data_IF_331376972454
#
_entry.id   IF_331376972454
#
_cell.length_a   1.000
_cell.length_b   1.000
_cell.length_c   1.000
_cell.angle_alpha   90.00
_cell.angle_beta   90.00
_cell.angle_gamma   90.00
#
_symmetry.space_group_name_H-M   'P 1'
#
loop_
_entity.id
_entity.type
_entity.pdbx_description
1 polymer ?
#
# COMPACT_ATOMS: atom_id res chain seq x y z
N UNK A 1 -15.21 29.04 -9.62
CA UNK A 1 -14.01 29.07 -9.27
C UNK A 1 -13.07 29.21 -9.85
N UNK A 2 -11.83 29.58 -10.21
CA UNK A 2 -10.84 29.80 -11.07
C UNK A 2 -10.42 28.60 -11.53
N UNK A 3 -10.33 28.16 -13.47
CA UNK A 3 -10.32 27.09 -13.96
C UNK A 3 -9.64 25.72 -14.09
N UNK A 4 -8.27 26.77 -13.01
CA UNK A 4 -6.86 25.93 -13.14
C UNK A 4 -7.16 24.95 -11.50
N UNK A 5 -7.94 25.64 -10.70
CA UNK A 5 -8.33 25.31 -9.20
C UNK A 5 -8.68 23.56 -9.08
N UNK A 6 -7.57 23.40 -8.64
CA UNK A 6 -7.94 21.81 -8.18
C UNK A 6 -8.74 21.05 -7.72
N UNK A 7 -9.50 20.08 -7.34
CA UNK A 7 -11.10 19.85 -6.78
C UNK A 7 -10.30 19.65 -5.01
N UNK A 8 -9.24 19.13 -5.38
CA UNK A 8 -8.40 19.23 -3.33
C UNK A 8 -8.42 20.53 -2.68
N UNK A 9 -7.62 21.60 -3.64
CA UNK A 9 -7.97 23.01 -3.67
C UNK A 9 -9.23 23.57 -2.82
N UNK A 10 -10.27 23.25 -3.80
CA UNK A 10 -11.25 23.84 -3.58
C UNK A 10 -12.12 23.19 -2.50
N UNK A 11 -12.36 22.00 -2.08
CA UNK A 11 -12.62 20.96 -1.13
C UNK A 11 -12.25 21.51 0.24
N UNK A 12 -10.62 21.46 0.47
CA UNK A 12 -10.43 21.93 1.45
C UNK A 12 -10.40 23.38 1.74
N UNK A 13 -10.14 24.58 1.15
CA UNK A 13 -10.07 25.92 1.37
C UNK A 13 -10.92 26.69 1.41
N UNK A 14 -11.80 25.96 0.33
CA UNK A 14 -13.31 27.12 -0.04
C UNK A 14 -14.77 26.25 0.90
N UNK A 15 -14.55 24.89 0.40
CA UNK A 15 -15.32 23.95 1.47
C UNK A 15 -15.24 23.64 2.64
N UNK A 16 -14.41 24.13 3.44
CA UNK A 16 -13.31 23.38 4.11
C UNK A 16 -13.47 21.80 4.81
N UNK A 17 -13.39 21.11 4.26
CA UNK A 17 -13.74 19.70 3.89
C UNK A 17 -12.41 19.31 4.30
N UNK A 18 -11.54 19.58 4.70
CA UNK A 18 -10.03 19.46 5.73
C UNK A 18 -9.78 18.03 5.82
N UNK A 19 -10.44 16.65 5.39
CA UNK A 19 -10.18 15.33 5.76
C UNK A 19 -9.94 14.89 4.52
N UNK A 20 -9.41 15.42 3.31
CA UNK A 20 -9.17 15.24 2.23
C UNK A 20 -7.68 15.81 2.38
N UNK A 21 -7.03 14.70 1.86
CA UNK A 21 -5.22 15.13 2.14
C UNK A 21 -4.62 15.70 0.53
N UNK A 22 -3.48 16.10 0.82
CA UNK A 22 -2.22 16.10 -0.07
C UNK A 22 -1.48 15.62 0.06
N UNK A 23 -0.75 14.69 -0.70
CA UNK A 23 0.18 13.85 -0.23
C UNK A 23 1.33 14.04 -1.27
N UNK A 24 0.92 13.73 -2.68
CA UNK A 24 1.77 14.12 -3.81
C UNK A 24 1.18 14.77 -5.03
N UNK A 25 0.19 15.56 -5.31
CA UNK A 25 -0.61 16.07 -6.38
C UNK A 25 -0.31 15.88 -7.87
N UNK A 26 0.22 14.47 -7.93
CA UNK A 26 0.37 13.74 -9.15
C UNK A 26 -0.31 12.78 -9.09
N UNK A 27 -1.33 12.72 -8.49
CA UNK A 27 -2.23 11.12 -8.67
C UNK A 27 -1.92 9.99 -7.93
N UNK A 28 -0.25 9.61 -7.24
CA UNK A 28 -0.21 8.65 -6.78
C UNK A 28 -0.55 7.86 -5.61
N UNK A 29 -0.36 9.01 -4.65
CA UNK A 29 -0.73 8.46 -3.02
C UNK A 29 -1.66 8.14 -3.12
N UNK A 30 -2.90 8.81 -3.22
CA UNK A 30 -4.50 8.30 -2.88
C UNK A 30 -5.02 9.09 -1.76
N UNK A 31 -4.17 10.01 -1.04
CA UNK A 31 -4.77 10.77 0.17
C UNK A 31 -5.92 11.55 0.00
N UNK A 32 -6.24 11.91 -1.25
CA UNK A 32 -6.92 13.24 -2.03
C UNK A 32 -8.14 11.99 -2.68
N UNK A 33 -8.41 10.94 -2.40
CA UNK A 33 -8.92 10.26 -2.93
C UNK A 33 -10.70 10.67 -2.42
N UNK A 34 -11.39 10.82 -3.26
CA UNK A 34 -12.81 11.38 -2.88
C UNK A 34 -13.67 10.28 -4.15
N UNK A 35 -15.16 10.23 -3.75
CA UNK A 35 -16.02 9.61 -4.81
C UNK A 35 -16.54 11.16 -6.06
N UNK A 36 -16.50 10.85 -6.89
CA UNK A 36 -17.04 11.51 -8.07
C UNK A 36 -17.84 10.65 -8.70
N UNK A 37 -19.35 11.44 -9.18
CA UNK A 37 -20.37 10.49 -9.19
C UNK A 37 -20.44 8.78 -9.06
N UNK A 38 -19.89 8.49 -7.98
CA UNK A 38 -20.23 6.86 -7.00
C UNK A 38 -18.89 6.58 -7.16
N UNK A 39 -17.90 6.98 -8.21
CA UNK A 39 -16.49 6.16 -8.53
C UNK A 39 -15.35 6.93 -7.87
N UNK A 40 -14.25 6.39 -6.81
CA UNK A 40 -13.27 6.39 -6.79
C UNK A 40 -12.52 7.54 -7.51
N UNK A 41 -11.61 8.70 -7.09
CA UNK A 41 -11.02 9.39 -7.93
C UNK A 41 -10.10 10.38 -7.05
N UNK A 42 -9.36 10.93 -7.91
CA UNK A 42 -7.79 12.02 -7.25
C UNK A 42 -7.89 12.88 -7.36
N UNK A 43 -8.55 13.95 -6.28
CA UNK A 43 -9.02 15.20 -6.47
C UNK A 43 -7.74 16.12 -6.55
N UNK A 44 -6.80 15.56 -6.64
CA UNK A 44 -5.45 16.65 -6.81
C UNK A 44 -5.05 16.95 -8.52
N UNK A 45 -5.68 16.03 -9.19
CA UNK A 45 -5.28 15.69 -10.70
C UNK A 45 -7.03 15.51 -11.56
N UNK A 46 -7.40 16.40 -10.39
CA UNK A 46 -8.77 17.00 -11.12
C UNK A 46 -9.29 18.39 -10.90
N UNK A 47 -9.59 19.03 -12.05
CA UNK A 47 -10.12 20.27 -12.03
C UNK A 47 -11.33 20.73 -11.39
N UNK A 48 -11.42 21.61 -10.50
CA UNK A 48 -12.98 21.99 -9.58
C UNK A 48 -13.95 21.89 -10.95
N UNK A 49 -13.66 23.32 -12.09
CA UNK A 49 -14.46 23.87 -13.10
C UNK A 49 -15.13 22.52 -13.76
N UNK A 50 -14.10 21.16 -13.84
CA UNK A 50 -14.59 19.99 -14.75
C UNK A 50 -16.02 19.24 -14.08
N UNK A 51 -16.00 19.38 -12.59
CA UNK A 51 -16.60 18.59 -11.81
C UNK A 51 -18.11 19.53 -11.82
N UNK A 52 -18.76 20.46 -12.31
CA UNK A 52 -19.75 20.92 -12.56
C UNK A 52 -21.05 20.07 -12.91
N UNK A 53 -22.03 19.37 -12.04
CA UNK A 53 -23.05 18.76 -12.11
C UNK A 53 -23.13 17.77 -11.64
N UNK A 54 -21.50 17.50 -10.71
CA UNK A 54 -20.86 15.96 -10.94
C UNK A 54 -21.61 16.22 -9.19
N UNK A 55 -21.68 14.92 -9.25
CA UNK A 55 -21.90 14.29 -7.19
C UNK A 55 -20.45 14.24 -6.92
N UNK A 56 -19.93 15.31 -5.74
CA UNK A 56 -18.75 14.82 -4.96
C UNK A 56 -19.26 14.56 -3.49
N UNK A 57 -18.98 13.26 -3.37
CA UNK A 57 -18.63 12.93 -1.56
C UNK A 57 -17.29 12.38 -1.23
N UNK A 58 -16.69 13.55 0.00
CA UNK A 58 -15.70 13.38 0.85
C UNK A 58 -16.07 11.98 1.53
N UNK A 59 -15.20 12.01 2.63
CA UNK A 59 -15.14 11.15 3.92
C UNK A 59 -16.23 11.91 4.89
N UNK A 60 -16.36 13.20 4.99
CA UNK A 60 -17.28 14.11 5.84
C UNK A 60 -18.78 13.82 5.49
N UNK A 61 -18.76 13.48 3.96
CA UNK A 61 -20.05 13.25 3.47
C UNK A 61 -20.85 11.97 3.39
N UNK A 62 -19.94 11.17 3.91
CA UNK A 62 -20.81 9.73 4.25
C UNK A 62 -20.24 9.26 6.32
N UNK A 63 -20.43 10.26 7.19
CA UNK A 63 -20.40 10.59 8.46
C UNK A 63 -21.31 9.74 9.06
N UNK A 64 -22.59 9.79 8.51
CA UNK A 64 -23.77 9.07 9.17
C UNK A 64 -24.27 7.55 8.07
N UNK A 65 -22.54 7.03 7.25
CA UNK A 65 -23.06 6.15 6.76
C UNK A 65 -22.90 4.82 7.47
N UNK A 66 -24.05 3.77 7.51
CA UNK A 66 -23.20 2.66 8.29
C UNK A 66 -22.41 1.75 8.06
N UNK A 67 -21.35 1.72 6.86
CA UNK A 67 -21.11 1.21 6.32
C UNK A 67 -19.59 1.44 6.66
N UNK A 68 -19.42 3.03 6.32
CA UNK A 68 -17.93 3.79 6.86
C UNK A 68 -18.47 3.86 8.87
N UNK A 69 -19.32 3.51 9.44
CA UNK A 69 -19.17 3.43 10.81
C UNK A 69 -18.73 2.13 11.03
N UNK A 70 -19.06 1.07 10.76
CA UNK A 70 -18.52 -0.37 10.50
C UNK A 70 -16.57 -0.06 9.93
N UNK A 71 -16.16 0.39 9.07
CA UNK A 71 -15.14 0.86 8.39
C UNK A 71 -14.40 1.22 9.56
N UNK A 72 -14.58 2.45 10.07
CA UNK A 72 -13.83 3.15 11.63
C UNK A 72 -13.16 1.85 12.20
N UNK A 73 -14.36 1.44 13.08
CA UNK A 73 -14.30 0.59 13.71
C UNK A 73 -13.02 -0.34 13.49
N UNK A 74 -13.36 -1.41 12.55
CA UNK A 74 -12.59 -2.01 12.12
C UNK A 74 -11.30 -1.53 11.72
N UNK A 75 -11.09 -0.37 11.54
CA UNK A 75 -10.16 0.14 11.37
C UNK A 75 -9.12 0.48 12.45
N UNK A 76 -9.52 1.01 13.37
CA UNK A 76 -9.33 0.94 14.82
C UNK A 76 -8.88 -0.64 15.63
N UNK A 77 -9.94 -1.05 15.54
CA UNK A 77 -9.45 -2.59 16.17
C UNK A 77 -8.42 -3.27 15.34
N UNK A 78 -8.01 -3.55 14.27
CA UNK A 78 -6.94 -4.12 13.60
C UNK A 78 -5.90 -3.21 13.91
N UNK A 79 -5.73 -1.99 14.29
CA UNK A 79 -5.02 -1.00 14.31
C UNK A 79 -4.74 -0.55 12.74
N UNK A 80 -5.51 0.01 11.86
CA UNK A 80 -4.67 0.10 10.32
C UNK A 80 -5.08 1.43 10.00
N UNK A 81 -4.36 1.96 11.34
CA UNK A 81 -3.94 3.37 11.00
C UNK A 81 -3.09 3.86 11.98
N UNK A 82 -2.01 4.76 11.86
CA UNK A 82 -1.21 5.63 12.55
C UNK A 82 -1.00 7.25 12.71
N UNK A 83 -0.55 7.65 11.65
CA UNK A 83 -0.55 9.21 11.66
C UNK A 83 -1.81 9.80 11.16
N UNK A 84 -2.99 8.96 10.43
CA UNK A 84 -3.96 9.44 9.92
C UNK A 84 -3.93 9.96 8.73
N UNK A 85 -2.85 10.21 8.03
CA UNK A 85 -3.01 10.68 7.08
C UNK A 85 -3.30 10.39 6.03
N UNK A 86 -3.10 9.04 5.54
CA UNK A 86 -3.72 8.35 4.57
C UNK A 86 -4.91 8.06 4.87
N UNK A 87 -5.50 7.95 6.05
CA UNK A 87 -6.59 7.38 6.45
C UNK A 87 -7.94 7.70 5.98
N UNK A 88 -8.12 8.92 5.61
CA UNK A 88 -9.13 9.24 4.76
C UNK A 88 -9.43 8.63 3.19
N UNK A 89 -8.66 9.01 2.53
CA UNK A 89 -8.57 8.51 1.04
C UNK A 89 -8.25 6.86 0.86
N UNK A 90 -7.77 6.26 2.07
CA UNK A 90 -8.59 4.85 2.02
C UNK A 90 -10.03 4.38 3.03
N UNK A 91 -10.39 5.65 3.68
CA UNK A 91 -11.70 4.91 3.96
C UNK A 91 -12.87 4.98 2.83
N UNK A 92 -12.31 6.15 2.10
CA UNK A 92 -13.36 6.37 0.69
C UNK A 92 -13.13 5.06 -0.04
N UNK A 93 -11.94 4.13 -0.75
CA UNK A 93 -11.03 3.30 -0.91
C UNK A 93 -11.99 2.07 -0.89
N UNK A 94 -11.56 1.59 1.18
CA UNK A 94 -12.46 0.78 1.26
C UNK A 94 -13.67 0.22 1.35
N UNK A 95 -14.42 1.72 1.41
CA UNK A 95 -16.05 2.08 1.00
C UNK A 95 -16.10 1.46 -0.34
N UNK A 96 -15.58 2.02 -0.96
CA UNK A 96 -15.53 1.48 -2.40
C UNK A 96 -15.64 0.08 -3.30
N UNK A 97 -15.01 -0.27 -2.46
CA UNK A 97 -14.19 -1.94 -2.31
C UNK A 97 -15.48 -2.62 -2.01
N UNK A 98 -15.79 -2.51 -0.62
CA UNK A 98 -16.56 -3.11 0.17
C UNK A 98 -18.53 -3.20 -0.17
N UNK A 99 -18.78 -2.02 -1.16
CA UNK A 99 -19.97 -2.17 -1.48
C UNK A 99 -20.00 -2.45 -3.12
N UNK A 100 -18.63 -2.30 -3.44
CA UNK A 100 -18.78 -3.03 -5.00
C UNK A 100 -18.34 -3.98 -5.23
N UNK A 101 -17.47 -4.94 -4.72
CA UNK A 101 -16.63 -6.12 -4.89
C UNK A 101 -16.90 -6.98 -3.36
N UNK A 102 -18.43 -7.51 -3.09
CA UNK A 102 -18.35 -8.21 -1.18
C UNK A 102 -17.91 -9.68 -1.52
N UNK A 103 -17.03 -9.96 -2.56
CA UNK A 103 -16.63 -11.41 -2.89
C UNK A 103 -14.94 -11.47 -3.13
N UNK A 104 -14.72 -9.86 -2.74
CA UNK A 104 -13.36 -9.91 -3.34
C UNK A 104 -11.88 -10.90 -2.30
N UNK A 105 -10.90 -11.40 -3.22
CA UNK A 105 -9.86 -12.07 -2.52
C UNK A 105 -8.89 -11.10 -1.98
N UNK A 106 -8.46 -11.55 -1.03
CA UNK A 106 -7.17 -10.74 -0.53
C UNK A 106 -5.87 -10.52 -1.68
N UNK A 107 -5.85 -10.83 -2.40
CA UNK A 107 -5.15 -10.42 -3.30
C UNK A 107 -5.42 -9.60 -4.46
N UNK A 108 -7.01 -9.51 -4.67
CA UNK A 108 -7.59 -8.61 -5.39
C UNK A 108 -7.97 -7.27 -4.71
N UNK A 109 -8.42 -7.20 -3.27
CA UNK A 109 -8.29 -6.75 -2.28
C UNK A 109 -6.86 -5.43 -2.38
N UNK A 110 -5.81 -6.46 -2.37
CA UNK A 110 -4.43 -5.32 -2.80
C UNK A 110 -4.45 -4.73 -3.60
N UNK A 111 -4.91 -5.61 -4.70
CA UNK A 111 -4.97 -4.23 -6.65
C UNK A 111 -5.96 -3.37 -6.28
N UNK A 112 -7.15 -3.33 -5.79
CA UNK A 112 -7.58 -2.53 -5.63
C UNK A 112 -7.02 -1.35 -4.49
N UNK A 113 -6.56 -1.49 -3.56
CA UNK A 113 -5.81 -0.70 -2.59
C UNK A 113 -4.74 -0.10 -3.17
N UNK A 114 -4.20 -0.78 -4.47
CA UNK A 114 -2.76 -0.39 -5.02
C UNK A 114 -2.19 1.28 -5.23
N UNK A 115 -3.29 1.78 -5.50
CA UNK A 115 -3.83 3.24 -5.41
C UNK A 115 -3.61 4.21 -4.04
N UNK A 116 -3.48 3.51 -3.01
CA UNK A 116 -3.63 4.11 -2.21
C UNK A 116 -2.49 4.08 -1.42
N UNK A 117 -1.49 4.87 -1.08
CA UNK A 117 -0.16 4.81 -0.19
C UNK A 117 -0.11 5.35 1.25
N UNK A 118 0.53 4.12 1.89
CA UNK A 118 0.33 4.14 3.58
C UNK A 118 2.18 4.09 4.12
N UNK A 119 2.30 4.84 4.81
CA UNK A 119 3.65 4.91 4.90
C UNK A 119 3.96 4.51 6.39
N UNK A 120 2.94 4.18 7.26
CA UNK A 120 3.13 3.64 8.43
C UNK A 120 2.33 2.46 9.06
N UNK A 121 2.04 1.99 7.98
CA UNK A 121 1.02 0.78 8.90
C UNK A 121 1.45 -0.73 8.19
N UNK A 122 1.86 -0.41 6.71
CA UNK A 122 2.88 -1.49 6.26
C UNK A 122 1.51 -2.65 5.70
N UNK A 123 0.42 -1.58 5.42
CA UNK A 123 -0.82 -2.37 4.97
C UNK A 123 -1.81 -3.29 5.71
N UNK A 124 -1.10 -4.15 6.47
CA UNK A 124 -1.51 -5.48 7.01
C UNK A 124 -2.90 -5.23 7.98
N UNK A 125 -2.57 -4.35 8.75
CA UNK A 125 -4.41 -3.34 9.59
C UNK A 125 -5.25 -3.30 8.64
N UNK A 126 -4.40 -2.78 7.34
CA UNK A 126 -5.50 -2.17 6.78
C UNK A 126 -6.26 -3.11 5.68
N UNK A 127 -5.55 -4.50 5.59
CA UNK A 127 -6.21 -5.09 5.09
C UNK A 127 -7.31 -6.11 5.58
N UNK A 128 -6.56 -6.58 7.13
CA UNK A 128 -7.67 -7.05 7.80
C UNK A 128 -8.49 -6.60 8.40
N UNK A 129 -8.70 -5.18 8.49
CA UNK A 129 -10.14 -4.23 8.64
C UNK A 129 -11.23 -4.26 7.68
N UNK A 130 -10.84 -4.18 6.04
CA UNK A 130 -11.67 -4.26 5.09
C UNK A 130 -11.56 -6.00 4.96
N UNK A 131 -10.88 -7.03 5.40
CA UNK A 131 -11.47 -8.45 5.47
C UNK A 131 -12.31 -8.72 6.25
N UNK A 132 -13.12 -8.22 7.14
CA UNK A 132 -13.68 -8.10 8.84
C UNK A 132 -14.95 -7.82 7.86
N UNK A 133 -14.80 -6.71 7.76
CA UNK A 133 -16.18 -5.99 7.14
C UNK A 133 -16.49 -6.51 6.03
N UNK A 134 -16.01 -7.62 4.73
CA UNK A 134 -16.41 -8.25 4.03
C UNK A 134 -17.03 -9.32 4.41
N UNK A 135 -16.36 -10.00 5.16
CA UNK A 135 -16.83 -11.26 5.87
C UNK A 135 -18.09 -11.61 6.63
N UNK A 136 -18.29 -9.77 7.32
CA UNK A 136 -19.78 -9.58 8.13
C UNK A 136 -21.20 -9.34 6.86
N UNK A 137 -20.67 -8.87 5.88
CA UNK A 137 -21.11 -8.71 4.74
C UNK A 137 -21.51 -10.28 3.93
N UNK A 138 -20.67 -10.95 3.97
CA UNK A 138 -21.18 -12.23 2.83
C UNK A 138 -22.13 -13.11 2.78
N UNK A 139 -23.02 -13.13 3.63
CA UNK A 139 -24.59 -13.59 3.66
C UNK A 139 -25.29 -11.91 2.92
N UNK A 140 -25.35 -11.38 3.05
CA UNK A 140 -26.59 -9.75 2.89
C UNK A 140 -25.44 -8.53 1.87
N UNK A 141 -25.11 -8.94 0.88
CA UNK A 141 -23.98 -7.80 -0.06
C UNK A 141 -24.59 -6.59 0.16
N UNK A 142 -23.66 -5.70 0.65
CA UNK A 142 -24.13 -3.99 0.98
C UNK A 142 -24.00 -3.96 -0.95
N UNK A 143 -25.60 -3.54 -1.16
CA UNK A 143 -25.48 -2.98 -2.85
C UNK A 143 -25.82 -1.56 -3.13
N UNK A 144 -24.15 -0.94 -3.37
CA UNK A 144 -24.34 0.16 -4.26
C UNK A 144 -24.82 0.30 -5.68
N UNK A 145 -25.66 1.31 -6.27
CA UNK A 145 -26.08 1.37 -7.97
C UNK A 145 -24.72 0.88 -8.31
N UNK A 146 -24.82 0.45 -9.37
CA UNK A 146 -23.55 0.42 -10.28
C UNK A 146 -23.12 2.27 -10.74
N UNK A 147 -21.91 2.44 -10.87
CA UNK A 147 -21.61 3.57 -11.31
C UNK A 147 -21.55 3.57 -12.54
N UNK A 148 -21.99 4.83 -13.22
CA UNK A 148 -21.86 5.04 -14.87
C UNK A 148 -21.45 4.58 -15.66
N UNK A 149 -21.62 3.68 -16.66
CA UNK A 149 -20.78 2.43 -17.45
C UNK A 149 -19.99 3.77 -18.42
N UNK A 150 -20.45 4.94 -18.75
CA UNK A 150 -19.68 6.34 -19.66
C UNK A 150 -18.61 6.11 -19.36
N UNK A 151 -17.63 5.66 -20.14
CA UNK A 151 -16.15 5.70 -20.54
C UNK A 151 -15.67 7.13 -21.00
N UNK A 152 -15.00 8.17 -19.80
CA UNK A 152 -14.72 9.00 -19.77
C UNK A 152 -14.03 9.14 -18.11
N UNK A 153 -13.08 9.82 -17.71
CA UNK A 153 -12.64 10.28 -16.44
C UNK A 153 -13.61 10.63 -15.38
N UNK A 154 -13.78 10.23 -14.00
CA UNK A 154 -14.32 10.38 -13.55
C UNK A 154 -15.30 11.87 -13.07
N UNK A 155 -16.41 12.36 -13.27
CA UNK A 155 -16.71 13.70 -13.24
C UNK A 155 -16.72 14.34 -14.40
N UNK A 156 -16.49 13.70 -15.80
CA UNK A 156 -16.44 14.03 -17.04
C UNK A 156 -17.71 13.62 -17.67
N UNK A 157 -18.91 13.61 -17.03
CA UNK A 157 -20.19 13.81 -17.61
C UNK A 157 -20.32 15.07 -18.84
N UNK A 158 -20.38 14.46 -19.72
CA UNK A 158 -20.54 15.43 -20.97
C UNK A 158 -21.95 16.70 -20.34
N UNK A 159 -21.55 17.90 -20.04
CA UNK A 159 -22.27 18.66 -19.96
C UNK A 159 -22.95 18.97 -21.89
N UNK A 160 -24.06 18.04 -21.82
CA UNK A 160 -24.65 18.15 -23.07
C UNK A 160 -24.57 19.07 -24.10
N UNK A 161 -23.74 18.78 -25.07
CA UNK A 161 -23.13 19.83 -26.45
C UNK A 161 -23.69 19.37 -27.74
N UNK A 162 -24.54 20.46 -28.19
CA UNK A 162 -24.73 19.90 -29.65
C UNK A 162 -23.82 19.45 -30.47
N UNK A 163 -24.07 18.52 -30.90
CA UNK A 163 -22.84 17.71 -32.08
C UNK A 163 -22.19 18.67 -32.87
N UNK A 164 -21.05 17.83 -33.19
CA UNK A 164 -20.07 17.92 -34.13
C UNK A 164 -19.06 17.07 -34.09
N UNK A 165 -18.74 16.17 -34.36
CA UNK A 165 -17.90 14.92 -34.22
C UNK A 165 -16.68 14.59 -35.43
N UNK A 166 -15.64 14.47 -34.34
CA UNK A 166 -13.90 14.38 -34.38
C UNK A 166 -14.04 13.12 -34.45
N UNK A 167 -13.54 12.46 -35.40
CA UNK A 167 -12.99 11.12 -35.55
C UNK A 167 -11.59 10.70 -35.39
N UNK A 168 -11.39 9.78 -34.32
CA UNK A 168 -10.16 9.20 -33.85
C UNK A 168 -9.16 8.57 -34.57
N UNK A 169 -8.02 8.58 -34.70
CA UNK A 169 -7.77 7.21 -35.43
C UNK A 169 -7.25 6.04 -34.03
N UNK A 170 -7.03 5.07 -34.54
CA UNK A 170 -7.10 3.66 -33.69
C UNK A 170 -5.89 3.75 -32.71
N UNK A 171 -6.75 2.88 -31.58
CA UNK A 171 -5.94 2.97 -30.41
C UNK A 171 -5.11 1.28 -30.60
N UNK A 172 -3.77 0.77 -30.70
CA UNK A 172 -3.26 0.25 -30.50
C UNK A 172 -3.05 -1.06 -29.10
N UNK A 173 -4.06 -2.35 -29.24
CA UNK A 173 -4.44 -2.88 -27.83
C UNK A 173 -2.47 -3.25 -27.87
N UNK A 174 -2.13 -3.53 -26.50
CA UNK A 174 -1.03 -4.06 -26.11
C UNK A 174 -1.75 -5.82 -25.62
N UNK A 175 -1.32 -6.50 -25.60
CA UNK A 175 -1.15 -7.65 -25.25
C UNK A 175 -1.57 -7.96 -23.62
N UNK A 176 -2.26 -8.75 -22.84
CA UNK A 176 -2.20 -8.98 -21.50
C UNK A 176 -0.86 -9.57 -21.03
N UNK A 177 -0.36 -9.33 -19.95
CA UNK A 177 1.31 -9.58 -19.33
C UNK A 177 0.63 -11.45 -18.64
N UNK A 178 0.98 -12.27 -18.77
CA UNK A 178 0.98 -13.20 -18.68
C UNK A 178 0.76 -13.01 -16.87
N UNK A 179 0.30 -13.35 -15.60
CA UNK A 179 0.65 -13.12 -14.13
C UNK A 179 1.09 -14.69 -13.72
N UNK A 180 2.28 -14.68 -13.66
CA UNK A 180 3.30 -16.18 -12.67
C UNK A 180 2.54 -16.32 -11.23
N UNK A 181 2.15 -17.41 -11.19
CA UNK A 181 1.65 -17.95 -10.20
C UNK A 181 2.61 -17.28 -8.37
N UNK A 182 2.16 -16.54 -8.21
CA UNK A 182 3.22 -16.21 -6.70
C UNK A 182 3.55 -17.66 -5.84
N UNK A 183 4.76 -17.53 -5.26
CA UNK A 183 5.14 -18.58 -4.92
C UNK A 183 4.44 -18.81 -3.50
N UNK A 184 3.31 -20.01 -3.11
CA UNK A 184 3.52 -20.31 -1.69
C UNK A 184 4.00 -20.09 -0.74
N UNK A 185 3.47 -19.02 0.43
CA UNK A 185 3.50 -18.90 1.36
C UNK A 185 3.15 -19.71 2.44
N UNK A 186 3.90 -20.57 3.38
CA UNK A 186 3.63 -21.71 4.35
C UNK A 186 3.76 -20.80 5.80
N UNK A 187 2.70 -20.76 6.43
CA UNK A 187 2.13 -19.86 7.62
C UNK A 187 3.15 -21.06 8.35
N UNK A 188 3.60 -20.76 8.89
CA UNK A 188 4.30 -21.64 10.36
C UNK A 188 2.94 -21.05 11.39
N UNK A 189 2.65 -22.21 12.05
CA UNK A 189 1.69 -21.73 13.45
C UNK A 189 2.61 -22.09 14.53
N UNK A 190 3.33 -20.91 15.28
CA UNK A 190 3.93 -20.80 16.48
C UNK A 190 3.34 -20.58 17.61
N UNK A 191 1.74 -21.46 17.40
CA UNK A 191 1.20 -21.17 19.22
C UNK A 191 1.19 -22.06 20.08
N UNK A 192 2.02 -23.06 19.56
CA UNK A 192 2.21 -24.07 20.96
C UNK A 192 3.92 -24.58 21.25
N UNK A 193 4.61 -23.78 20.47
CA UNK A 193 6.02 -23.36 20.99
C UNK A 193 6.67 -23.15 22.50
N UNK A 194 7.03 -23.66 23.04
CA UNK A 194 7.77 -23.09 24.49
C UNK A 194 8.72 -22.48 24.45
N UNK A 195 8.27 -20.89 24.38
CA UNK A 195 9.26 -19.91 24.30
C UNK A 195 10.46 -19.76 25.49
N UNK A 196 9.79 -20.41 26.74
CA UNK A 196 10.61 -20.36 27.62
C UNK A 196 11.89 -21.32 27.80
N UNK A 197 11.75 -22.41 26.93
CA UNK A 197 13.22 -23.43 26.61
C UNK A 197 13.49 -22.70 25.58
N UNK A 198 12.99 -22.12 24.51
CA UNK A 198 13.89 -21.36 23.20
C UNK A 198 14.94 -20.27 23.91
N UNK A 199 14.67 -19.68 25.06
CA UNK A 199 15.27 -18.45 25.64
C UNK A 199 16.06 -18.96 25.93
N UNK A 200 16.11 -20.13 26.90
CA UNK A 200 16.98 -20.84 27.80
C UNK A 200 18.24 -21.33 26.60
N UNK A 201 18.10 -21.80 25.14
CA UNK A 201 18.90 -22.70 24.33
C UNK A 201 19.31 -22.20 23.92
N UNK A 202 18.55 -20.95 23.33
CA UNK A 202 18.81 -20.19 22.30
C UNK A 202 18.21 -20.50 20.95
N UNK A 203 18.27 -19.88 19.53
CA UNK A 203 17.21 -19.93 18.64
C UNK A 203 18.51 -20.64 17.26
N UNK A 204 18.21 -21.42 16.96
CA UNK A 204 19.15 -22.61 15.69
C UNK A 204 18.57 -22.31 14.61
N UNK A 205 18.98 -21.22 13.69
CA UNK A 205 18.81 -21.39 12.19
C UNK A 205 19.45 -22.13 11.34
N UNK A 206 18.57 -23.32 11.05
CA UNK A 206 19.75 -23.77 9.62
C UNK A 206 18.92 -23.28 8.26
N UNK A 207 19.63 -23.13 7.41
CA UNK A 207 19.14 -22.46 5.71
C UNK A 207 20.11 -22.95 4.94
N UNK A 208 19.87 -23.61 3.69
CA UNK A 208 20.91 -23.82 2.67
C UNK A 208 20.19 -23.19 1.60
N UNK A 209 21.02 -23.12 0.70
CA UNK A 209 20.61 -22.64 -1.02
C UNK A 209 21.53 -23.41 -2.12
N UNK A 210 20.95 -23.27 -3.01
CA UNK A 210 22.34 -24.13 -3.91
C UNK A 210 22.99 -22.69 -4.72
N UNK A 211 24.13 -22.61 -5.32
CA UNK A 211 24.94 -21.54 -6.04
C UNK A 211 25.77 -22.26 -6.86
N UNK A 212 25.51 -21.38 -8.18
CA UNK A 212 25.71 -21.99 -9.18
C UNK A 212 27.88 -22.05 -9.52
N UNK A 213 28.54 -22.14 -8.61
CA UNK A 213 29.75 -21.62 -8.36
C UNK A 213 30.12 -22.86 -7.48
N UNK A 214 31.19 -23.07 -7.52
CA UNK A 214 32.41 -23.83 -6.87
C UNK A 214 32.50 -23.61 -5.36
N UNK A 215 32.51 -24.85 -4.51
CA UNK A 215 33.12 -24.50 -3.06
C UNK A 215 34.27 -23.15 -2.63
N UNK A 216 35.15 -23.86 -3.59
CA UNK A 216 36.57 -22.43 -3.42
C UNK A 216 36.69 -21.45 -3.99
N UNK A 217 35.56 -21.11 -4.89
CA UNK A 217 35.00 -19.87 -5.00
C UNK A 217 34.45 -18.90 -4.70
N UNK A 218 33.56 -19.62 -4.05
CA UNK A 218 32.60 -18.92 -3.00
C UNK A 218 33.76 -18.92 -2.20
N UNK A 219 34.44 -19.93 -1.07
CA UNK A 219 34.97 -19.33 0.39
C UNK A 219 36.09 -18.40 -0.35
N UNK A 220 36.35 -18.13 -1.21
CA UNK A 220 37.31 -16.88 -1.41
C UNK A 220 36.68 -15.64 -1.63
N UNK A 221 35.43 -15.92 -1.89
CA UNK A 221 34.55 -14.09 -1.50
C UNK A 221 34.34 -14.34 -0.18
N UNK A 222 33.92 -15.12 0.65
CA UNK A 222 33.78 -14.90 2.23
C UNK A 222 35.33 -14.61 2.68
N UNK A 223 36.35 -15.02 2.15
CA UNK A 223 37.53 -14.60 3.10
C UNK A 223 37.98 -13.26 2.74
N UNK A 224 37.49 -12.43 1.44
CA UNK A 224 37.40 -10.66 1.37
C UNK A 224 35.82 -10.35 2.01
N UNK A 225 36.76 -9.91 3.03
CA UNK A 225 35.89 -9.07 4.22
C UNK A 225 35.00 -7.99 3.86
N UNK A 226 36.23 -7.30 3.26
CA UNK A 226 35.54 -5.87 2.61
C UNK A 226 34.03 -5.81 1.17
N UNK A 227 34.49 -6.57 0.35
CA UNK A 227 33.71 -7.50 -0.52
C UNK A 227 32.15 -7.95 0.38
N UNK A 228 32.49 -9.05 1.01
CA UNK A 228 31.25 -8.88 2.29
C UNK A 228 30.78 -8.35 2.74
N UNK A 229 31.15 -7.12 3.94
CA UNK A 229 30.48 -5.92 4.06
C UNK A 229 29.84 -5.31 3.32
N UNK A 230 30.04 -5.15 2.15
CA UNK A 230 29.47 -4.25 1.29
C UNK A 230 28.22 -5.31 0.82
N UNK A 231 28.12 -5.98 0.68
CA UNK A 231 27.37 -7.10 0.20
C UNK A 231 26.20 -7.45 1.53
N UNK A 232 26.49 -7.04 2.75
CA UNK A 232 25.42 -7.22 3.56
C UNK A 232 24.91 -5.40 4.04
N UNK A 233 23.70 -5.26 4.16
CA UNK A 233 23.04 -4.11 4.38
C UNK A 233 23.41 -3.53 5.68
N UNK A 234 23.34 -2.36 5.87
CA UNK A 234 24.10 -1.91 7.34
C UNK A 234 25.42 -2.50 8.00
N UNK A 235 26.04 -3.51 7.36
CA UNK A 235 27.16 -3.59 7.93
C UNK A 235 28.61 -2.62 7.13
N UNK A 236 29.48 -2.28 8.06
CA UNK A 236 30.67 -1.40 8.45
C UNK A 236 31.97 -2.12 8.56
N UNK A 237 32.98 -2.58 8.17
CA UNK A 237 34.61 -2.70 8.78
C UNK A 237 34.73 -1.32 9.01
N UNK A 238 34.49 -1.72 11.11
CA UNK A 238 35.62 -0.34 11.25
C UNK A 238 37.08 -0.37 11.48
N UNK A 239 37.75 -1.44 11.21
CA UNK A 239 39.10 -1.82 11.45
C UNK A 239 39.11 -2.34 9.88
N UNK A 240 40.62 -2.42 9.23
CA UNK A 240 41.36 -3.21 7.90
C UNK A 240 41.46 -4.20 8.34
N UNK A 241 40.84 -5.47 7.72
CA UNK A 241 41.13 -6.94 8.11
C UNK A 241 42.88 -7.34 8.50
N UNK A 242 43.01 -8.07 9.23
CA UNK A 242 44.43 -8.50 9.31
C UNK A 242 44.53 -9.74 9.73
N UNK A 243 45.01 -10.77 9.10
CA UNK A 243 45.16 -12.04 9.12
C UNK A 243 43.29 -12.98 9.35
N UNK A 244 42.66 -12.32 8.67
CA UNK A 244 41.28 -12.72 8.69
C UNK A 244 40.19 -12.44 9.90
N UNK A 245 41.08 -11.45 10.50
CA UNK A 245 40.47 -10.74 11.89
C UNK A 245 40.01 -9.31 11.71
N UNK A 246 38.50 -9.00 11.55
CA UNK A 246 37.88 -7.65 11.75
C UNK A 246 37.19 -7.10 12.72
N UNK A 247 37.22 -5.99 13.09
CA UNK A 247 35.86 -5.26 13.49
C UNK A 247 35.05 -5.02 12.70
N UNK A 248 34.06 -4.56 13.47
CA UNK A 248 32.85 -4.39 12.00
C UNK A 248 31.57 -3.79 13.21
N UNK A 249 30.71 -3.25 12.39
CA UNK A 249 29.52 -2.99 13.27
C UNK A 249 28.56 -3.18 12.10
N UNK A 250 27.55 -3.75 12.70
CA UNK A 250 25.72 -3.85 11.90
C UNK A 250 24.75 -3.16 12.69
N UNK A 251 24.53 -2.17 11.30
CA UNK A 251 22.86 -1.05 12.01
C UNK A 251 21.39 -1.68 11.10
N UNK A 252 21.03 -1.92 11.52
CA UNK A 252 19.47 -2.80 11.72
C UNK A 252 18.69 -1.82 11.87
N UNK A 253 17.35 -1.60 10.51
CA UNK A 253 16.49 -0.94 10.84
C UNK A 253 15.07 -1.73 10.61
N UNK A 254 14.81 -1.29 11.75
CA UNK A 254 12.83 -2.22 11.77
C UNK A 254 11.84 -0.90 11.90
N UNK A 255 11.73 -0.47 10.80
CA UNK A 255 10.58 0.47 11.02
C UNK A 255 11.02 1.99 11.47
N UNK A 256 10.70 2.31 12.45
CA UNK A 256 11.38 4.09 13.29
C UNK A 256 12.36 3.22 14.19
N UNK A 257 12.81 2.22 14.48
CA UNK A 257 13.55 1.40 15.88
C UNK A 257 15.21 1.26 15.10
N UNK A 258 16.16 2.19 14.99
CA UNK A 258 17.86 2.00 14.76
C UNK A 258 18.37 1.21 15.75
N UNK A 259 19.18 -0.39 15.34
CA UNK A 259 19.97 -0.61 16.60
C UNK A 259 21.49 -1.21 15.92
N UNK A 260 22.53 -0.65 16.27
CA UNK A 260 23.68 -0.81 16.13
C UNK A 260 24.41 -2.02 16.85
N UNK A 261 24.93 -2.65 16.68
CA UNK A 261 25.87 -3.87 17.09
C UNK A 261 27.37 -3.87 16.70
N UNK A 262 28.00 -3.50 17.51
CA UNK A 262 29.93 -3.71 17.18
C UNK A 262 30.01 -5.46 17.51
N UNK A 263 31.12 -5.31 17.07
CA UNK A 263 31.53 -6.83 17.13
C UNK A 263 32.86 -7.55 16.56
N UNK A 264 33.59 -8.47 16.78
CA UNK A 264 34.42 -8.88 16.06
C UNK A 264 34.06 -10.13 14.69
N UNK A 265 34.70 -10.56 13.99
CA UNK A 265 34.74 -11.31 12.95
C UNK A 265 36.07 -12.19 12.98
N UNK A 266 36.23 -13.47 12.84
CA UNK A 266 37.48 -14.11 12.49
C UNK A 266 36.97 -15.16 11.38
N UNK A 267 37.93 -14.84 10.36
CA UNK A 267 37.54 -16.22 9.41
C UNK A 267 38.58 -17.29 9.67
N UNK A 268 38.24 -18.47 9.85
CA UNK A 268 39.02 -19.91 10.20
C UNK A 268 38.81 -20.39 8.82
#
# INVERSE_FOLDING_TARGET
>A
VEPRRSLVDYLRDDGRLTGTHVGCEHGVCGACTVLIDGAPARSCITYAVACESAEIITLEGLEDDPVIGELRTAFHEHHALQCGYCTPGMLISAYDIVTRLPHVDENRLRLELSGNLCRCTGYVGIISAINSVLEKHRAVPLTRAPTSEKLGPVGSHRSVPKSKSIKTHGRQTFPPRQQQQAAQTQKNDLSGEDWEAVDAQGVELLQSFEVRYSRTTVWRLFENLEEVAHCVPGALLTTTPVNGQAEGEVTIKLGPITSAFSGSVEIK
#
